data_IF_145307241111
#
_entry.id   IF_145307241111
#
_cell.length_a   1.000
_cell.length_b   1.000
_cell.length_c   1.000
_cell.angle_alpha   90.00
_cell.angle_beta   90.00
_cell.angle_gamma   90.00
#
_symmetry.space_group_name_H-M   'P 1'
#
loop_
_entity.id
_entity.type
_entity.pdbx_description
1 polymer ?
#
# COMPACT_ATOMS: atom_id res chain seq x y z
N UNK A 1 4.20 12.64 1.79
CA UNK A 1 3.15 11.85 1.75
C UNK A 1 3.33 10.70 0.80
N UNK A 2 3.53 9.89 0.78
CA UNK A 2 3.10 9.16 -0.38
C UNK A 2 1.73 8.90 -0.89
N UNK A 3 1.50 9.24 -2.59
CA UNK A 3 0.50 9.22 -3.09
C UNK A 3 0.85 8.12 -3.59
N UNK A 4 -0.65 7.22 -3.84
CA UNK A 4 -0.41 5.78 -5.17
C UNK A 4 -1.87 6.41 -5.83
N UNK A 5 -2.37 6.43 -7.13
CA UNK A 5 -3.02 6.28 -7.72
C UNK A 5 -3.71 4.98 -8.42
N UNK A 6 -4.97 4.79 -7.91
CA UNK A 6 -5.67 3.54 -7.94
C UNK A 6 -6.91 3.53 -8.99
N UNK A 7 -7.55 2.75 -9.40
CA UNK A 7 -8.42 2.48 -10.21
C UNK A 7 -9.77 3.03 -9.73
N UNK A 8 -10.92 3.28 -10.09
CA UNK A 8 -12.13 3.87 -9.37
C UNK A 8 -13.02 2.81 -8.72
N UNK A 9 -12.85 1.41 -9.15
CA UNK A 9 -13.63 -0.05 -8.39
C UNK A 9 -12.94 0.03 -7.27
N UNK A 10 -11.52 0.02 -7.09
CA UNK A 10 -10.66 -0.18 -5.64
C UNK A 10 -11.04 0.93 -4.93
N UNK A 11 -11.01 2.54 -5.28
CA UNK A 11 -11.04 3.21 -4.64
C UNK A 11 -12.59 3.68 -3.95
N UNK A 12 -13.71 2.80 -4.47
CA UNK A 12 -15.14 2.85 -3.77
C UNK A 12 -14.97 2.26 -3.33
N UNK A 13 -14.23 0.87 -3.03
CA UNK A 13 -14.38 -0.39 -2.42
C UNK A 13 -13.68 0.29 -0.92
N UNK A 14 -12.37 0.84 -1.13
CA UNK A 14 -11.73 1.41 -0.10
C UNK A 14 -12.86 2.43 1.06
N UNK A 15 -13.14 3.03 0.10
CA UNK A 15 -14.18 4.32 0.37
C UNK A 15 -15.15 3.79 1.39
N UNK A 16 -15.98 3.05 0.81
CA UNK A 16 -17.03 2.32 1.25
C UNK A 16 -16.64 1.41 2.50
N UNK A 17 -15.09 0.86 3.21
CA UNK A 17 -15.12 -0.20 3.75
C UNK A 17 -14.96 -1.72 3.20
N UNK A 18 -15.10 -1.78 2.60
CA UNK A 18 -14.87 -2.74 1.95
C UNK A 18 -14.05 -3.00 1.80
N UNK A 19 -13.23 -2.80 0.86
CA UNK A 19 -11.71 -3.38 0.74
C UNK A 19 -10.99 -2.41 1.95
N UNK A 20 -9.68 -3.32 2.66
CA UNK A 20 -9.30 -2.91 3.40
C UNK A 20 -7.65 -3.43 3.28
N UNK A 21 -7.49 -3.95 2.00
CA UNK A 21 -6.18 -4.00 1.73
C UNK A 21 -5.98 -3.26 0.27
N UNK A 22 -4.83 -2.87 0.15
CA UNK A 22 -4.17 -2.25 -0.94
C UNK A 22 -2.76 -2.82 -1.22
N UNK A 23 -2.47 -3.86 -2.79
CA UNK A 23 -1.75 -4.59 -2.65
C UNK A 23 -0.59 -3.38 -3.94
N UNK A 24 0.64 -3.64 -4.19
CA UNK A 24 1.55 -3.49 -5.26
C UNK A 24 2.58 -4.76 -5.46
N UNK A 25 3.25 -4.18 -6.60
CA UNK A 25 3.76 -5.86 -7.34
C UNK A 25 5.28 -5.35 -6.54
N UNK A 26 5.84 -5.94 -6.00
CA UNK A 26 7.45 -6.01 -5.46
C UNK A 26 8.29 -6.18 -5.91
N UNK A 27 8.86 -4.82 -6.51
CA UNK A 27 9.53 -4.19 -8.12
C UNK A 27 10.49 -3.23 -7.08
N UNK A 28 11.74 -2.51 -8.07
CA UNK A 28 12.19 -1.68 -8.00
C UNK A 28 11.02 -0.50 -7.72
N UNK A 29 10.77 -0.08 -8.84
CA UNK A 29 9.65 1.19 -8.30
C UNK A 29 8.87 1.33 -6.87
N UNK A 30 8.17 0.54 -6.65
CA UNK A 30 7.70 0.48 -5.33
C UNK A 30 8.68 0.26 -4.05
N UNK A 31 9.79 -0.57 -4.50
CA UNK A 31 10.89 -0.45 -3.39
C UNK A 31 11.38 1.03 -2.80
N UNK A 32 11.82 1.53 -3.51
CA UNK A 32 12.36 2.87 -3.45
C UNK A 32 11.10 3.82 -2.58
N UNK A 33 10.10 3.50 -3.13
CA UNK A 33 8.49 4.40 -2.36
C UNK A 33 8.60 3.68 -1.20
N UNK A 34 8.55 2.81 -1.50
CA UNK A 34 7.87 2.13 0.29
C UNK A 34 8.89 2.14 1.31
N UNK A 35 10.18 2.43 1.22
CA UNK A 35 11.43 2.41 1.83
C UNK A 35 11.15 4.18 2.26
N UNK A 36 11.31 4.76 1.05
CA UNK A 36 11.35 6.52 1.60
C UNK A 36 10.16 7.08 2.57
N UNK A 37 9.16 6.27 2.52
CA UNK A 37 7.76 6.59 2.81
C UNK A 37 8.31 6.16 4.61
N UNK A 38 8.62 4.51 4.93
CA UNK A 38 8.55 4.21 6.10
C UNK A 38 10.48 5.08 6.84
N UNK A 39 10.57 5.66 6.37
CA UNK A 39 11.80 6.58 6.17
C UNK A 39 13.08 5.15 6.32
N UNK A 40 13.76 4.12 5.79
CA UNK A 40 14.03 3.23 5.58
C UNK A 40 15.03 4.24 4.46
N UNK A 41 16.53 3.92 4.48
CA UNK A 41 17.64 3.91 3.58
C UNK A 41 17.32 3.34 2.54
N UNK A 42 17.86 3.05 1.04
CA UNK A 42 17.83 2.42 0.06
C UNK A 42 18.83 1.19 0.79
N UNK A 43 19.33 1.12 1.13
CA UNK A 43 20.36 -0.12 1.34
C UNK A 43 19.84 -0.80 2.37
N UNK A 44 18.93 -0.67 3.00
CA UNK A 44 17.98 -1.45 4.16
C UNK A 44 16.91 -1.94 3.47
N UNK A 45 16.97 -2.17 1.96
CA UNK A 45 15.73 -2.82 1.12
C UNK A 45 15.25 -3.96 1.75
N UNK A 46 16.19 -4.75 1.32
CA UNK A 46 16.38 -6.27 1.46
C UNK A 46 16.12 -6.62 3.22
N UNK A 47 16.61 -6.25 3.93
CA UNK A 47 16.54 -6.26 5.09
C UNK A 47 15.07 -5.91 5.43
N UNK A 48 14.61 -4.62 5.19
CA UNK A 48 13.01 -4.24 5.71
C UNK A 48 12.44 -5.57 4.99
N UNK A 49 12.60 -5.79 3.77
CA UNK A 49 11.62 -6.75 2.82
C UNK A 49 11.53 -7.86 3.71
N UNK A 50 12.44 -8.09 4.39
CA UNK A 50 12.48 -9.65 5.33
C UNK A 50 11.32 -9.62 6.16
N UNK A 51 11.86 -8.75 7.48
CA UNK A 51 11.07 -8.28 8.20
C UNK A 51 9.11 -7.92 7.91
N UNK A 52 9.55 -7.36 6.54
CA UNK A 52 7.91 -7.23 6.20
C UNK A 52 7.33 -8.33 5.80
N UNK A 53 7.86 -9.36 5.96
CA UNK A 53 7.31 -11.11 5.18
C UNK A 53 7.33 -11.33 7.11
N UNK A 54 7.76 -11.22 7.56
CA UNK A 54 7.82 -11.83 8.92
C UNK A 54 6.39 -11.39 10.00
N UNK A 55 6.30 -9.88 9.53
CA UNK A 55 5.36 -9.06 10.55
C UNK A 55 4.72 -7.91 9.93
N UNK A 56 3.75 -7.29 10.21
CA UNK A 56 3.45 -6.12 9.78
C UNK A 56 4.52 -4.78 10.30
N UNK A 57 4.64 -3.69 9.77
CA UNK A 57 5.11 -2.61 10.68
C UNK A 57 4.24 -2.33 11.55
N UNK A 58 5.12 -1.89 12.63
CA UNK A 58 4.35 -1.60 13.97
C UNK A 58 4.00 0.15 13.94
N UNK A 59 3.67 0.42 13.18
CA UNK A 59 3.98 1.79 12.83
C UNK A 59 2.18 2.32 11.85
N UNK A 60 1.52 2.86 11.99
CA UNK A 60 0.48 3.12 10.59
C UNK A 60 0.90 4.32 10.04
N UNK A 61 1.73 4.63 8.58
CA UNK A 61 1.78 5.89 7.98
C UNK A 61 0.73 6.42 6.91
N UNK A 62 1.07 7.78 7.04
CA UNK A 62 -0.38 8.33 6.20
C UNK A 62 0.11 7.93 4.62
N UNK A 63 -0.76 7.85 4.20
CA UNK A 63 -1.00 7.76 2.48
C UNK A 63 -2.00 8.27 2.00
N UNK A 64 -2.23 8.58 0.68
CA UNK A 64 -3.13 9.33 -0.10
C UNK A 64 -3.67 7.96 -1.22
N UNK A 65 -4.50 8.02 -1.72
CA UNK A 65 -5.03 7.10 -3.02
C UNK A 65 -5.70 8.13 -3.48
N UNK A 66 -5.40 8.35 -4.78
CA UNK A 66 -5.77 9.31 -6.00
C UNK A 66 -6.71 8.43 -6.89
N UNK A 67 -7.46 8.22 -7.43
CA UNK A 67 -8.40 7.87 -8.58
C UNK A 67 -8.22 8.99 -9.64
N UNK A 68 -6.88 8.70 -10.49
CA UNK A 68 -6.20 10.18 -11.47
C UNK A 68 -5.15 11.06 -11.25
N UNK A 69 -4.63 11.59 -12.13
CA UNK A 69 -3.53 12.16 -11.88
C UNK A 69 -3.38 13.30 -12.00
N UNK A 70 -4.69 14.27 -11.58
CA UNK A 70 -4.93 15.23 -11.18
C UNK A 70 -4.55 15.86 -9.91
N UNK A 71 -4.26 17.18 -9.61
CA UNK A 71 -4.51 17.47 -8.16
C UNK A 71 -5.87 17.91 -7.73
N UNK A 72 -6.68 17.65 -8.64
CA UNK A 72 -8.21 18.02 -8.67
C UNK A 72 -8.98 16.34 -8.87
N UNK A 73 -8.09 15.42 -8.69
CA UNK A 73 -8.91 14.26 -8.73
C UNK A 73 -9.17 13.83 -7.46
N UNK A 74 -10.33 12.89 -7.43
CA UNK A 74 -10.89 12.66 -6.46
C UNK A 74 -9.73 11.65 -5.17
N UNK A 75 -9.37 11.97 -4.34
CA UNK A 75 -8.56 11.02 -3.14
C UNK A 75 -8.91 10.63 -1.75
N UNK A 76 -8.59 9.92 -1.41
CA UNK A 76 -8.69 9.58 0.36
C UNK A 76 -7.27 9.83 1.25
N UNK A 77 -7.14 10.33 2.03
CA UNK A 77 -5.91 9.92 3.19
C UNK A 77 -6.46 8.86 3.85
N UNK A 78 -5.09 7.95 4.59
CA UNK A 78 -5.79 6.65 4.88
C UNK A 78 -4.47 6.54 6.05
N UNK A 79 -4.82 5.75 7.14
CA UNK A 79 -3.39 5.14 7.64
C UNK A 79 -3.23 3.55 7.35
N UNK A 80 -2.38 3.05 7.07
CA UNK A 80 -1.72 2.06 6.73
C UNK A 80 -0.91 1.51 7.16
N UNK A 81 -0.58 0.08 7.69
CA UNK A 81 0.84 0.13 7.92
C UNK A 81 1.02 -0.84 6.50
N UNK A 82 2.31 -1.29 7.00
CA UNK A 82 3.12 -2.65 5.54
C UNK A 82 3.11 -3.93 5.70
N UNK A 83 3.00 -4.46 4.67
CA UNK A 83 3.65 -6.39 5.07
C UNK A 83 4.63 -6.72 3.73
N UNK A 84 4.41 -7.56 3.07
CA UNK A 84 4.45 -8.56 2.20
C UNK A 84 3.70 -9.97 2.56
N UNK A 85 3.06 -9.86 1.49
CA UNK A 85 1.99 -11.12 1.90
C UNK A 85 1.47 -11.95 0.56
N UNK A 86 0.87 -12.47 0.65
CA UNK A 86 -0.45 -12.85 -0.46
C UNK A 86 -1.64 -12.59 -0.26
N UNK A 87 -2.48 -11.58 -0.96
CA UNK A 87 -3.45 -10.87 -1.10
C UNK A 87 -4.80 -11.51 -1.23
N UNK A 88 -5.63 -11.18 -1.30
CA UNK A 88 -7.33 -11.45 -1.75
C UNK A 88 -7.68 -11.19 -3.49
N UNK A 89 -7.94 -12.22 -3.84
CA UNK A 89 -8.24 -11.83 -5.00
C UNK A 89 -9.59 -11.24 -5.35
N UNK A 90 -10.38 -11.10 -4.29
CA UNK A 90 -11.62 -10.15 -4.40
C UNK A 90 -11.14 -8.95 -4.63
N UNK A 91 -9.98 -8.43 -4.14
CA UNK A 91 -9.38 -7.45 -4.05
C UNK A 91 -8.04 -6.53 -5.03
N UNK A 92 -8.05 -7.75 -5.98
CA UNK A 92 -7.47 -7.55 -6.94
C UNK A 92 -6.31 -8.00 -7.39
N UNK A 93 -5.70 -9.14 -6.32
CA UNK A 93 -4.68 -9.69 -5.91
C UNK A 93 -4.76 -11.32 -6.64
N UNK A 94 -3.67 -11.85 -7.47
CA UNK A 94 -3.18 -12.86 -7.98
C UNK A 94 -3.26 -14.42 -7.35
N UNK A 95 -3.50 -15.57 -7.34
CA UNK A 95 -3.43 -15.91 -6.26
C UNK A 95 -1.81 -16.83 -6.42
N UNK A 96 -1.53 -16.72 -4.81
CA UNK A 96 0.04 -17.08 -5.11
C UNK A 96 1.09 -16.46 -4.84
N UNK A 97 1.28 -15.08 -5.31
CA UNK A 97 1.82 -13.95 -5.82
C UNK A 97 2.14 -13.11 -4.76
N UNK A 98 2.97 -12.65 -3.83
CA UNK A 98 3.27 -11.93 -2.67
C UNK A 98 2.98 -10.46 -3.30
N UNK A 99 2.95 -9.77 -2.61
CA UNK A 99 2.78 -8.34 -2.65
C UNK A 99 3.06 -7.46 -1.08
N UNK A 100 3.78 -6.52 -1.92
CA UNK A 100 3.41 -5.28 -0.84
C UNK A 100 1.70 -5.07 -0.55
N UNK A 101 1.44 -5.01 0.99
CA UNK A 101 0.20 -5.00 1.35
C UNK A 101 -0.05 -3.94 2.30
N UNK A 102 -1.02 -2.93 2.06
CA UNK A 102 -1.34 -1.69 2.68
C UNK A 102 -2.57 -2.40 3.65
N UNK A 103 -2.22 -2.29 5.06
CA UNK A 103 -3.58 -2.84 5.48
C UNK A 103 -3.83 -1.34 6.09
N UNK A 104 -5.20 -1.28 5.61
CA UNK A 104 -6.23 0.24 6.02
C UNK A 104 -6.31 0.00 7.28
N UNK A 105 -6.07 1.16 8.10
CA UNK A 105 -6.64 1.18 9.79
C UNK A 105 -7.58 1.95 9.97
N UNK A 106 -7.24 3.23 9.09
CA UNK A 106 -8.20 4.62 8.72
C UNK A 106 -8.38 5.14 7.67
N UNK A 107 -9.73 5.63 7.29
CA UNK A 107 -9.73 6.30 5.96
C UNK A 107 -10.30 7.57 6.94
N UNK A 108 -9.51 9.13 6.09
CA UNK A 108 -10.10 10.41 7.00
C UNK A 108 -11.40 10.86 5.67
#
# INVERSE_FOLDING_TARGET
MLTLTIKKKWFDMILSGEKTEEYREIKPYYDVRFMNWLGFHKKETEDVKELLRKQETLRYHTIKFRNGYSKESPHIIADCSLSIKTGKEEWGAEQGIEYYVLSIRKVW
#
